data_IF_094221154166
#
_entry.id   IF_094221154166
#
_cell.length_a   1.000
_cell.length_b   1.000
_cell.length_c   1.000
_cell.angle_alpha   90.00
_cell.angle_beta   90.00
_cell.angle_gamma   90.00
#
_symmetry.space_group_name_H-M   'P 1'
#
loop_
_entity.id
_entity.type
_entity.pdbx_description
1 polymer ?
#
# COMPACT_ATOMS: atom_id res chain seq x y z
N UNK A 1 5.24 10.36 -14.48
CA UNK A 1 4.61 8.76 -14.32
C UNK A 1 3.57 8.54 -15.03
N UNK A 2 4.03 7.27 -15.60
CA UNK A 2 3.75 7.07 -17.38
C UNK A 2 2.28 6.67 -17.50
N UNK A 3 1.29 6.63 -16.64
CA UNK A 3 -0.14 6.55 -16.48
C UNK A 3 -0.22 8.04 -16.96
N UNK A 4 0.28 8.77 -16.86
CA UNK A 4 -0.56 10.50 -17.14
C UNK A 4 -0.15 10.83 -17.74
N UNK A 5 0.94 10.55 -19.06
CA UNK A 5 1.64 10.70 -19.91
C UNK A 5 0.68 11.00 -21.22
N UNK A 6 0.35 12.01 -21.77
CA UNK A 6 -0.41 12.39 -22.91
C UNK A 6 -0.26 11.57 -24.17
N UNK A 7 -1.35 11.17 -24.71
CA UNK A 7 -1.95 10.09 -25.79
C UNK A 7 -2.29 10.73 -26.80
N UNK A 8 -2.15 10.27 -28.14
CA UNK A 8 -2.79 10.69 -29.41
C UNK A 8 -4.14 9.77 -29.04
N UNK A 9 -5.24 10.17 -30.21
CA UNK A 9 -6.83 9.10 -30.64
C UNK A 9 -6.37 7.86 -30.74
N UNK A 10 -5.26 7.48 -30.96
CA UNK A 10 -5.09 6.00 -31.14
C UNK A 10 -4.37 5.78 -29.52
N UNK A 11 -4.48 6.22 -28.28
CA UNK A 11 -3.55 5.62 -27.18
C UNK A 11 -2.17 5.46 -26.90
N UNK A 12 -1.65 6.06 -28.39
CA UNK A 12 -0.06 6.14 -28.16
C UNK A 12 0.66 7.44 -27.36
N UNK A 13 1.67 6.79 -26.23
CA UNK A 13 2.55 8.48 -25.94
C UNK A 13 2.50 9.14 -27.09
N UNK A 14 2.47 10.27 -27.08
CA UNK A 14 2.63 11.69 -28.14
C UNK A 14 4.17 11.67 -27.74
N UNK A 15 5.03 11.30 -26.21
CA UNK A 15 6.50 11.26 -26.25
C UNK A 15 6.86 10.11 -26.30
N UNK A 16 7.85 9.75 -27.13
CA UNK A 16 8.42 8.19 -26.53
C UNK A 16 8.57 7.46 -25.11
N UNK A 17 8.10 6.41 -24.87
CA UNK A 17 8.40 6.02 -23.76
C UNK A 17 9.32 4.99 -24.00
N UNK A 18 10.44 4.70 -23.50
CA UNK A 18 11.30 3.41 -23.38
C UNK A 18 11.58 2.73 -21.72
N UNK A 19 12.09 1.44 -21.83
CA UNK A 19 12.38 1.27 -20.97
C UNK A 19 14.02 1.54 -20.61
N UNK A 20 14.91 2.21 -19.61
CA UNK A 20 16.19 2.59 -19.77
C UNK A 20 17.06 1.13 -19.28
N UNK A 21 16.55 0.74 -18.68
CA UNK A 21 17.28 -0.44 -18.11
C UNK A 21 16.28 -1.37 -17.24
N UNK A 22 16.67 -2.97 -17.73
CA UNK A 22 15.94 -3.70 -16.73
C UNK A 22 16.85 -4.90 -16.32
N UNK A 23 16.30 -5.80 -15.23
CA UNK A 23 16.63 -7.36 -14.81
C UNK A 23 16.04 -7.85 -13.87
N UNK A 24 16.09 -9.25 -13.07
CA UNK A 24 15.45 -10.12 -12.72
C UNK A 24 15.94 -9.55 -11.12
N UNK A 25 14.69 -9.59 -10.20
CA UNK A 25 14.68 -9.90 -9.21
C UNK A 25 14.30 -10.49 -8.18
N UNK A 26 15.22 -11.78 -7.99
CA UNK A 26 14.92 -13.02 -7.46
C UNK A 26 14.15 -12.86 -5.79
N UNK A 27 12.86 -13.35 -6.05
CA UNK A 27 12.43 -14.27 -4.73
C UNK A 27 12.61 -14.99 -3.86
N UNK A 28 12.65 -14.68 -2.74
CA UNK A 28 13.27 -15.92 -1.71
C UNK A 28 12.93 -17.30 -1.56
N UNK A 29 11.31 -16.87 -1.61
CA UNK A 29 10.23 -18.16 -2.29
C UNK A 29 9.36 -17.35 -3.24
N UNK A 30 8.49 -17.96 -3.79
CA UNK A 30 7.35 -17.92 -4.44
C UNK A 30 6.42 -17.51 -3.52
N UNK A 31 5.52 -16.90 -3.64
CA UNK A 31 4.30 -16.20 -3.06
C UNK A 31 2.84 -15.82 -3.98
N UNK A 32 1.67 -16.34 -3.53
CA UNK A 32 0.86 -16.02 -4.38
C UNK A 32 0.00 -14.73 -4.34
N UNK A 33 0.00 -14.06 -5.19
CA UNK A 33 -1.46 -12.33 -5.12
C UNK A 33 -2.44 -13.51 -6.00
N UNK A 34 -3.27 -12.77 -4.34
CA UNK A 34 -4.72 -12.86 -4.92
C UNK A 34 -5.22 -11.55 -5.79
N UNK A 35 -6.05 -12.15 -6.63
CA UNK A 35 -6.89 -10.99 -7.83
C UNK A 35 -8.42 -10.93 -7.81
N UNK A 36 -8.47 -11.64 -6.58
CA UNK A 36 -9.80 -11.15 -5.78
C UNK A 36 -9.84 -9.81 -5.26
N UNK A 37 -11.29 -8.96 -5.85
CA UNK A 37 -10.67 -7.46 -5.02
C UNK A 37 -11.55 -7.47 -3.71
N UNK A 38 -12.12 -8.01 -2.84
CA UNK A 38 -12.55 -8.63 -1.91
C UNK A 38 -11.98 -9.49 -0.75
N UNK A 39 -10.79 -9.59 -0.94
CA UNK A 39 -9.86 -10.19 0.14
C UNK A 39 -9.74 -9.63 1.37
N UNK A 40 -11.00 -10.03 1.75
CA UNK A 40 -10.98 -9.56 3.49
C UNK A 40 -9.44 -10.09 4.34
N UNK A 41 -8.91 -10.98 4.17
CA UNK A 41 -8.16 -11.10 4.81
C UNK A 41 -6.79 -10.34 4.39
N UNK A 42 -6.49 -9.93 3.07
CA UNK A 42 -5.28 -9.19 2.70
C UNK A 42 -5.76 -7.63 3.62
N UNK A 43 -7.11 -7.11 3.23
CA UNK A 43 -7.36 -6.39 3.73
C UNK A 43 -7.04 -5.66 5.91
N UNK A 44 -7.20 -7.04 6.04
CA UNK A 44 -7.15 -6.91 7.69
C UNK A 44 -5.54 -6.89 7.92
N UNK A 45 -4.62 -7.27 7.20
CA UNK A 45 -3.31 -7.54 7.10
C UNK A 45 -2.71 -6.29 6.88
N UNK A 46 -2.84 -5.72 5.84
CA UNK A 46 -2.84 -4.06 5.32
C UNK A 46 -3.16 -3.09 6.30
N UNK A 47 -4.45 -3.63 7.11
CA UNK A 47 -4.81 -2.04 7.85
C UNK A 47 -4.56 -2.37 9.42
N UNK A 48 -4.03 -3.85 9.65
CA UNK A 48 -3.72 -4.12 11.40
C UNK A 48 -2.79 -3.25 11.28
N UNK A 49 -1.82 -2.66 10.62
CA UNK A 49 -0.33 -1.54 11.48
C UNK A 49 -0.95 -0.36 11.73
N UNK A 50 -1.23 0.34 10.93
CA UNK A 50 -1.88 1.15 11.68
C UNK A 50 -3.44 1.50 12.12
N UNK A 51 -3.84 0.84 12.43
CA UNK A 51 -4.85 0.44 13.32
C UNK A 51 -4.36 0.40 14.40
N UNK A 52 -3.52 -0.91 15.38
CA UNK A 52 -2.94 -0.99 16.00
C UNK A 52 -1.78 0.28 16.57
N UNK A 53 -1.35 1.21 15.77
CA UNK A 53 -0.77 2.48 16.18
C UNK A 53 -1.87 3.35 16.54
N UNK A 54 -2.93 3.69 15.76
CA UNK A 54 -4.25 4.00 16.67
C UNK A 54 -4.73 4.24 17.75
N UNK A 55 -4.74 2.54 18.37
CA UNK A 55 -5.16 1.98 18.90
C UNK A 55 -4.40 2.08 20.64
N UNK A 56 -3.08 2.01 19.76
CA UNK A 56 -2.17 2.08 20.72
C UNK A 56 -2.10 3.78 21.47
N UNK A 57 -2.18 4.38 20.63
CA UNK A 57 -1.91 6.02 20.80
C UNK A 57 -3.28 6.08 21.84
N UNK A 58 -4.64 6.20 21.67
CA UNK A 58 -6.02 6.20 22.05
C UNK A 58 -5.71 5.05 23.84
N UNK A 59 -5.11 4.01 23.64
CA UNK A 59 -5.01 3.18 24.69
C UNK A 59 -3.80 3.78 25.79
N UNK A 60 -2.62 4.31 25.57
CA UNK A 60 -1.78 5.21 26.14
C UNK A 60 -2.65 6.76 26.73
N UNK A 61 -2.84 7.30 25.91
CA UNK A 61 -4.31 8.50 26.28
C UNK A 61 -4.93 8.29 27.76
N UNK A 62 -5.66 6.98 27.23
CA UNK A 62 -6.67 6.44 28.04
C UNK A 62 -6.20 6.37 29.76
N UNK A 63 -5.37 5.43 29.34
CA UNK A 63 -4.20 4.91 30.79
C UNK A 63 -3.62 6.27 31.29
N UNK A 64 -3.05 7.39 30.73
CA UNK A 64 -2.72 8.95 31.05
C UNK A 64 -3.68 8.99 32.26
N UNK A 65 -4.98 9.33 31.56
CA UNK A 65 -6.27 10.17 31.85
C UNK A 65 -6.51 9.69 33.36
N UNK A 66 -6.40 7.68 33.15
CA UNK A 66 -6.98 7.16 34.42
C UNK A 66 -5.77 7.30 35.78
N UNK A 67 -4.83 7.67 35.27
CA UNK A 67 -3.37 8.11 36.18
C UNK A 67 -3.52 8.94 36.56
N UNK A 68 -4.20 10.41 36.08
CA UNK A 68 -4.20 11.74 36.59
C UNK A 68 -5.00 11.98 37.27
N UNK A 69 -5.82 11.31 37.62
CA UNK A 69 -7.09 11.58 38.18
C UNK A 69 -8.20 13.05 37.98
N UNK A 70 -8.40 12.51 36.15
CA UNK A 70 -9.36 13.88 35.71
C UNK A 70 -10.54 13.39 35.31
#
# INVERSE_FOLDING_TARGET
MLEHTPTDVDDRPTLHVYIADCGLLPTPQPFYISDDPYDLWAWIKASAVPLTMSFSILGFFQWMMMKMEI
#
